data_IF_765709840872
#
_entry.id   IF_765709840872
#
_cell.length_a   1.000
_cell.length_b   1.000
_cell.length_c   1.000
_cell.angle_alpha   90.00
_cell.angle_beta   90.00
_cell.angle_gamma   90.00
#
_symmetry.space_group_name_H-M   'P 1'
#
loop_
_entity.id
_entity.type
_entity.pdbx_description
1 polymer ?
#
# COMPACT_ATOMS: atom_id res chain seq x y z
N UNK A 1 29.91 -31.61 21.07
CA UNK A 1 28.68 -31.65 20.36
C UNK A 1 29.31 -32.85 19.61
N UNK A 2 28.50 -33.08 18.70
CA UNK A 2 29.05 -34.57 17.85
C UNK A 2 28.21 -33.77 16.64
N UNK A 3 29.20 -33.86 15.85
CA UNK A 3 28.98 -33.14 14.71
C UNK A 3 27.84 -34.32 13.42
N UNK A 4 27.41 -33.50 12.60
CA UNK A 4 26.80 -33.75 12.00
C UNK A 4 27.19 -34.71 10.67
N UNK A 5 27.21 -35.81 10.03
CA UNK A 5 27.58 -36.65 8.94
C UNK A 5 27.28 -36.48 7.65
N UNK A 6 27.24 -36.08 6.81
CA UNK A 6 26.93 -36.30 5.43
C UNK A 6 26.97 -37.20 4.36
N UNK A 7 25.76 -38.08 3.81
CA UNK A 7 26.59 -38.70 2.96
C UNK A 7 25.71 -38.55 1.63
N UNK A 8 26.21 -39.24 0.12
CA UNK A 8 25.81 -38.72 -1.10
C UNK A 8 24.80 -40.15 -0.73
N UNK A 9 23.89 -40.76 -1.08
CA UNK A 9 22.76 -42.04 -1.07
C UNK A 9 22.10 -41.78 -2.37
N UNK A 10 22.93 -42.86 -3.28
CA UNK A 10 21.82 -43.39 -4.66
C UNK A 10 20.52 -44.37 -4.29
N UNK A 11 19.72 -44.09 -5.37
CA UNK A 11 18.99 -44.84 -5.21
C UNK A 11 18.15 -45.73 -4.05
N UNK A 12 17.86 -44.97 -2.92
CA UNK A 12 17.70 -44.86 -1.86
C UNK A 12 16.53 -46.47 -1.73
N UNK A 13 15.68 -45.80 -2.35
CA UNK A 13 13.63 -46.77 -2.37
C UNK A 13 13.76 -47.70 -3.20
N UNK A 14 15.18 -47.86 -4.08
CA UNK A 14 15.22 -49.14 -5.24
C UNK A 14 14.29 -49.12 -6.67
N UNK A 15 13.97 -47.93 -6.83
CA UNK A 15 13.30 -47.66 -8.00
C UNK A 15 13.79 -46.92 -8.94
N UNK A 16 13.65 -46.69 -10.12
CA UNK A 16 13.59 -46.15 -11.23
C UNK A 16 12.26 -45.48 -11.64
N UNK A 17 12.89 -44.45 -12.45
CA UNK A 17 11.54 -43.45 -13.07
C UNK A 17 11.31 -44.06 -14.50
N UNK A 18 11.06 -43.59 -15.34
CA UNK A 18 10.17 -43.77 -16.32
C UNK A 18 11.46 -43.98 -17.79
N UNK A 19 12.42 -42.71 -17.10
CA UNK A 19 13.51 -43.05 -17.90
C UNK A 19 14.88 -43.89 -17.19
N UNK A 20 14.96 -44.97 -16.98
CA UNK A 20 15.36 -45.59 -16.06
C UNK A 20 16.82 -45.05 -14.98
N UNK A 21 16.44 -43.72 -14.46
CA UNK A 21 17.50 -42.93 -13.81
C UNK A 21 16.54 -42.96 -12.22
N UNK A 22 17.47 -42.85 -11.31
CA UNK A 22 17.42 -42.97 -9.63
C UNK A 22 17.99 -41.38 -9.06
N UNK A 23 17.40 -41.27 -8.13
CA UNK A 23 17.70 -39.97 -6.99
C UNK A 23 18.84 -40.03 -6.32
N UNK A 24 19.95 -39.31 -6.31
CA UNK A 24 20.65 -38.96 -5.37
C UNK A 24 20.02 -38.17 -4.51
N UNK A 25 20.32 -38.43 -3.10
CA UNK A 25 20.14 -37.51 -1.99
C UNK A 25 21.46 -37.81 -1.16
N UNK A 26 21.06 -36.39 -0.34
CA UNK A 26 22.49 -36.83 0.83
C UNK A 26 21.65 -37.31 2.17
N UNK A 27 22.25 -38.06 2.60
CA UNK A 27 21.78 -38.47 4.15
C UNK A 27 22.25 -37.87 4.84
N UNK A 28 21.78 -36.71 5.84
CA UNK A 28 22.30 -36.60 7.26
C UNK A 28 22.04 -37.75 8.51
N UNK A 29 23.26 -37.72 8.99
CA UNK A 29 23.47 -38.79 10.36
C UNK A 29 23.90 -38.16 11.40
N UNK A 30 23.17 -38.30 12.80
CA UNK A 30 23.51 -37.39 14.09
C UNK A 30 22.83 -38.51 15.01
N UNK A 31 23.06 -38.67 15.94
CA UNK A 31 22.92 -39.35 17.42
C UNK A 31 21.46 -40.60 17.07
N UNK A 32 22.05 -41.61 16.03
CA UNK A 32 21.28 -42.96 15.69
C UNK A 32 19.92 -42.32 14.63
N UNK A 33 20.05 -41.14 14.49
CA UNK A 33 18.51 -40.63 13.60
C UNK A 33 19.40 -40.60 12.05
N UNK A 34 18.38 -40.51 10.83
CA UNK A 34 19.25 -40.48 9.90
C UNK A 34 17.63 -39.37 9.51
N UNK A 35 18.27 -38.77 8.69
CA UNK A 35 17.39 -37.72 8.01
C UNK A 35 17.93 -37.53 6.18
N UNK A 36 17.15 -37.71 5.28
CA UNK A 36 17.39 -37.50 3.93
C UNK A 36 16.87 -36.56 2.86
N UNK A 37 18.06 -35.73 2.26
CA UNK A 37 17.30 -34.48 1.35
C UNK A 37 17.63 -35.20 -0.38
N UNK A 38 16.67 -34.02 -0.86
CA UNK A 38 16.65 -34.48 -1.87
C UNK A 38 17.52 -33.39 -2.83
N UNK A 39 18.24 -34.15 -3.75
CA UNK A 39 19.79 -33.66 -4.47
C UNK A 39 18.40 -33.19 -5.55
N UNK A 40 17.53 -33.59 -6.29
CA UNK A 40 17.07 -33.94 -6.98
C UNK A 40 17.78 -33.43 -8.70
N UNK A 41 18.88 -34.43 -8.39
CA UNK A 41 20.24 -35.34 -9.21
C UNK A 41 19.78 -36.75 -9.73
N UNK A 42 19.43 -36.62 -10.87
CA UNK A 42 19.20 -38.33 -11.80
C UNK A 42 19.93 -39.04 -12.18
N UNK A 43 20.25 -40.04 -12.03
CA UNK A 43 21.49 -40.41 -12.66
C UNK A 43 21.17 -42.23 -13.16
N UNK A 44 21.47 -42.66 -14.22
CA UNK A 44 21.38 -44.05 -14.05
C UNK A 44 22.26 -44.95 -13.59
N UNK A 45 21.84 -46.34 -13.24
CA UNK A 45 22.50 -46.87 -12.46
C UNK A 45 24.11 -47.04 -12.48
N UNK A 46 24.61 -47.06 -13.94
CA UNK A 46 25.56 -46.95 -14.76
C UNK A 46 26.61 -45.87 -14.57
N UNK A 47 26.01 -44.73 -14.25
CA UNK A 47 26.53 -43.39 -14.08
C UNK A 47 26.68 -42.89 -12.20
N UNK A 48 26.66 -44.36 -11.93
CA UNK A 48 26.60 -43.83 -10.32
C UNK A 48 28.50 -44.69 -9.58
N UNK A 49 29.14 -44.02 -8.87
CA UNK A 49 29.86 -44.91 -8.74
C UNK A 49 29.68 -45.16 -7.08
N UNK A 50 29.75 -45.92 -7.11
CA UNK A 50 28.91 -46.51 -5.23
C UNK A 50 29.95 -46.63 -4.08
N UNK A 51 31.62 -46.43 -4.49
CA UNK A 51 32.68 -46.44 -3.58
C UNK A 51 33.11 -45.00 -3.75
N UNK A 52 33.29 -44.31 -4.90
CA UNK A 52 33.69 -42.61 -4.68
C UNK A 52 32.18 -41.54 -4.12
N UNK A 53 31.12 -42.60 -4.25
CA UNK A 53 29.91 -41.65 -3.75
C UNK A 53 29.65 -40.49 -4.95
N UNK A 54 30.06 -41.08 -6.40
CA UNK A 54 29.89 -39.90 -7.19
C UNK A 54 29.31 -40.09 -8.71
N UNK A 55 29.03 -39.07 -9.30
CA UNK A 55 28.38 -39.09 -10.88
C UNK A 55 29.72 -39.62 -11.76
N UNK A 56 29.55 -40.80 -12.37
CA UNK A 56 30.77 -41.15 -13.19
C UNK A 56 29.91 -41.45 -14.32
N UNK A 57 30.55 -41.33 -15.69
CA UNK A 57 29.95 -41.61 -16.85
C UNK A 57 28.82 -40.41 -17.55
N UNK A 58 28.96 -39.31 -16.92
CA UNK A 58 27.80 -38.17 -17.54
C UNK A 58 28.51 -37.33 -18.20
N UNK A 59 27.81 -36.36 -19.52
CA UNK A 59 28.08 -35.58 -19.70
C UNK A 59 28.17 -34.74 -19.29
N UNK A 60 27.72 -34.15 -17.94
CA UNK A 60 28.03 -32.80 -17.21
C UNK A 60 28.39 -33.85 -16.00
N UNK A 61 28.99 -34.70 -16.07
CA UNK A 61 30.01 -35.08 -14.37
C UNK A 61 30.10 -34.52 -13.21
N UNK A 62 31.42 -33.56 -13.89
CA UNK A 62 32.14 -32.13 -13.18
C UNK A 62 30.75 -31.55 -12.20
N UNK A 63 30.09 -31.01 -13.42
CA UNK A 63 29.24 -29.65 -12.47
C UNK A 63 28.06 -30.61 -12.29
N UNK A 64 27.79 -31.82 -11.80
CA UNK A 64 26.81 -32.53 -10.94
C UNK A 64 27.87 -32.39 -9.70
N UNK A 65 28.63 -33.01 -9.94
CA UNK A 65 29.61 -33.75 -8.74
C UNK A 65 29.78 -32.24 -8.06
N UNK A 66 30.01 -31.10 -8.72
CA UNK A 66 30.63 -29.82 -7.99
C UNK A 66 28.89 -29.23 -7.48
N UNK A 67 27.98 -29.52 -7.97
CA UNK A 67 26.32 -28.97 -7.36
C UNK A 67 25.93 -29.90 -6.04
N UNK A 68 26.66 -31.65 -6.06
CA UNK A 68 26.52 -32.06 -4.87
C UNK A 68 26.93 -31.68 -3.71
N UNK A 69 28.41 -31.80 -4.09
CA UNK A 69 29.36 -31.43 -2.98
C UNK A 69 28.74 -29.50 -2.32
N UNK A 70 28.47 -28.85 -3.28
CA UNK A 70 28.14 -27.48 -3.31
C UNK A 70 26.63 -27.69 -1.95
N UNK A 71 25.52 -28.56 -2.13
CA UNK A 71 24.60 -28.53 -1.59
C UNK A 71 25.09 -29.31 0.26
N UNK A 72 25.75 -30.53 -0.33
CA UNK A 72 26.68 -30.73 0.88
C UNK A 72 26.98 -29.83 2.33
N UNK A 73 28.09 -28.72 1.11
CA UNK A 73 28.20 -27.25 2.08
C UNK A 73 27.30 -26.33 2.56
N UNK A 74 25.88 -26.03 1.82
CA UNK A 74 25.06 -26.04 2.48
C UNK A 74 24.16 -26.52 3.29
N UNK A 75 23.96 -27.71 3.89
CA UNK A 75 23.57 -28.21 5.00
C UNK A 75 24.47 -28.32 5.84
N UNK A 76 25.97 -28.21 6.14
CA UNK A 76 26.93 -27.91 6.90
C UNK A 76 27.03 -26.21 7.85
N UNK A 77 26.48 -25.74 6.36
CA UNK A 77 26.84 -24.11 7.17
C UNK A 77 25.52 -23.70 7.45
N UNK A 78 24.67 -24.40 7.30
CA UNK A 78 23.28 -24.26 8.38
C UNK A 78 23.03 -24.52 9.51
N UNK A 79 23.64 -25.63 9.70
CA UNK A 79 24.00 -26.51 10.71
C UNK A 79 24.78 -25.71 11.96
N UNK A 80 26.27 -25.17 11.44
CA UNK A 80 26.93 -24.11 11.91
C UNK A 80 26.26 -22.87 12.73
N UNK A 81 25.22 -22.20 11.47
CA UNK A 81 24.32 -20.93 12.12
C UNK A 81 23.87 -21.37 12.97
N UNK A 82 23.05 -22.68 12.92
CA UNK A 82 22.71 -22.71 14.14
C UNK A 82 22.87 -23.18 15.63
N UNK A 83 24.09 -23.84 15.45
CA UNK A 83 24.64 -24.07 16.41
C UNK A 83 25.32 -22.85 17.52
N UNK A 84 25.89 -21.96 15.98
CA UNK A 84 26.52 -20.67 16.50
C UNK A 84 25.02 -19.42 17.70
N UNK A 85 23.58 -20.02 17.60
CA UNK A 85 22.62 -19.21 18.21
C UNK A 85 22.49 -20.01 19.35
N UNK A 86 23.38 -21.35 19.70
CA UNK A 86 23.65 -21.71 21.44
C UNK A 86 22.21 -22.07 21.57
N UNK A 87 21.33 -22.95 20.63
CA UNK A 87 20.55 -23.86 20.89
C UNK A 87 20.61 -25.17 20.33
N UNK A 88 19.92 -26.24 21.29
CA UNK A 88 20.50 -27.62 21.07
C UNK A 88 19.67 -27.79 19.55
N UNK A 89 21.20 -28.67 18.60
CA UNK A 89 20.95 -28.52 17.52
C UNK A 89 19.80 -29.91 17.10
N UNK A 90 18.95 -30.06 16.23
CA UNK A 90 18.30 -31.48 15.90
C UNK A 90 18.58 -31.31 14.22
N UNK A 91 18.29 -33.19 13.81
CA UNK A 91 18.11 -33.14 12.14
C UNK A 91 17.38 -32.41 12.12
N UNK A 92 15.74 -32.14 12.57
CA UNK A 92 14.76 -31.30 12.46
C UNK A 92 15.11 -30.02 11.94
N UNK A 93 15.63 -29.37 12.41
CA UNK A 93 16.03 -28.40 12.02
C UNK A 93 16.86 -27.96 10.72
N UNK A 94 17.15 -28.97 10.50
CA UNK A 94 17.73 -28.83 8.97
C UNK A 94 16.81 -28.99 8.09
N UNK A 95 15.87 -27.82 7.72
CA UNK A 95 15.12 -27.61 7.04
C UNK A 95 15.47 -27.66 5.62
N UNK A 96 14.96 -28.53 4.19
CA UNK A 96 14.99 -28.11 3.33
C UNK A 96 14.11 -26.81 3.08
N UNK A 97 15.47 -25.89 2.71
CA UNK A 97 15.12 -24.43 2.06
C UNK A 97 13.51 -24.98 0.78
N UNK A 98 12.43 -24.27 1.10
CA UNK A 98 11.70 -24.65 0.64
C UNK A 98 11.82 -24.41 -0.93
N UNK A 99 11.62 -25.21 -2.29
CA UNK A 99 12.57 -24.57 -3.41
C UNK A 99 11.47 -23.69 -3.81
N UNK A 100 12.60 -22.09 -3.83
CA UNK A 100 12.35 -20.97 -4.24
C UNK A 100 11.13 -20.75 -5.83
N UNK A 101 11.03 -22.33 -6.26
CA UNK A 101 10.41 -22.26 -7.31
C UNK A 101 9.21 -23.34 -7.53
N UNK A 102 8.70 -23.37 -6.17
CA UNK A 102 7.61 -24.24 -6.40
C UNK A 102 6.53 -23.48 -4.95
N UNK A 103 6.46 -22.52 -4.71
CA UNK A 103 6.00 -21.79 -4.24
C UNK A 103 5.25 -20.44 -4.97
N UNK A 104 3.83 -20.65 -4.89
CA UNK A 104 3.09 -19.43 -5.28
C UNK A 104 3.30 -17.89 -4.80
N UNK A 105 3.82 -17.22 -5.22
CA UNK A 105 4.11 -16.10 -4.70
C UNK A 105 2.69 -15.27 -4.23
N UNK A 106 2.08 -15.84 -5.41
CA UNK A 106 0.19 -15.37 -5.38
C UNK A 106 -0.25 -15.35 -3.99
N UNK A 107 -0.21 -17.26 -3.50
CA UNK A 107 -1.05 -17.60 -2.36
C UNK A 107 -0.09 -17.22 -1.47
N UNK A 108 1.62 -16.77 -1.25
CA UNK A 108 1.89 -16.61 -0.44
C UNK A 108 1.59 -14.65 -0.01
N UNK A 109 1.19 -14.33 -1.32
CA UNK A 109 0.71 -12.94 -1.02
C UNK A 109 -0.91 -12.83 -0.42
N UNK A 110 -1.45 -13.51 -1.06
CA UNK A 110 -2.45 -13.70 -0.29
C UNK A 110 -3.01 -14.14 1.60
N UNK A 111 -2.20 -14.81 1.48
CA UNK A 111 -2.16 -15.61 2.79
C UNK A 111 -1.54 -14.11 4.15
N UNK A 112 -0.46 -13.54 3.41
CA UNK A 112 -0.22 -12.51 3.84
C UNK A 112 -1.34 -10.63 4.44
N UNK A 113 -1.93 -10.96 3.22
CA UNK A 113 -3.43 -9.61 2.65
C UNK A 113 -3.75 -10.49 4.25
N UNK A 114 -4.63 -11.70 4.02
CA UNK A 114 -5.35 -12.17 4.78
C UNK A 114 -5.03 -12.31 6.53
N UNK A 115 -3.93 -12.10 6.76
CA UNK A 115 -3.38 -12.21 8.22
C UNK A 115 -2.60 -10.86 9.09
N UNK A 116 -3.05 -10.07 7.95
CA UNK A 116 -1.89 -9.15 8.09
C UNK A 116 -3.68 -8.11 8.89
N UNK A 117 -3.19 -7.18 10.20
CA UNK A 117 -3.92 -5.99 11.07
C UNK A 117 -4.23 -4.72 10.28
N UNK A 118 -4.27 -5.22 8.74
CA UNK A 118 -4.60 -4.07 7.91
C UNK A 118 -6.11 -3.87 7.92
N UNK A 119 -6.36 -2.42 8.07
CA UNK A 119 -7.65 -1.78 8.06
C UNK A 119 -8.43 -2.10 6.87
N UNK A 120 -9.80 -2.08 7.09
CA UNK A 120 -10.35 -2.94 5.77
C UNK A 120 -10.21 -2.18 4.38
N UNK A 121 -10.41 -1.07 4.32
CA UNK A 121 -10.08 -0.22 3.12
C UNK A 121 -8.75 -0.37 2.51
N UNK A 122 -7.99 -0.40 3.40
CA UNK A 122 -6.45 -1.18 3.10
C UNK A 122 -5.95 -2.13 2.57
N UNK A 123 -6.73 -3.64 3.14
CA UNK A 123 -7.18 -5.02 2.44
C UNK A 123 -7.60 -4.73 1.27
N UNK A 124 -8.56 -4.11 0.90
CA UNK A 124 -9.63 -4.16 0.00
C UNK A 124 -8.54 -3.45 -1.52
N UNK A 125 -7.52 -2.80 -1.49
CA UNK A 125 -6.70 -2.00 -2.27
C UNK A 125 -5.67 -3.35 -2.61
N UNK A 126 -5.18 -4.14 -1.04
CA UNK A 126 -4.13 -4.98 -1.22
C UNK A 126 -4.92 -6.00 -2.46
N UNK A 127 -5.96 -6.82 -1.82
CA UNK A 127 -6.64 -7.51 -2.77
C UNK A 127 -7.05 -7.00 -4.27
N UNK A 128 -7.16 -5.73 -4.95
CA UNK A 128 -7.00 -5.67 -5.91
C UNK A 128 -5.86 -5.50 -6.30
N UNK A 129 -4.49 -5.55 -6.04
CA UNK A 129 -3.23 -5.59 -6.42
C UNK A 129 -3.10 -7.56 -7.12
N UNK A 130 -3.64 -7.83 -6.08
CA UNK A 130 -3.62 -9.44 -6.36
C UNK A 130 -4.50 -9.86 -7.54
N UNK A 131 -5.51 -9.33 -7.46
CA UNK A 131 -6.71 -9.76 -8.61
C UNK A 131 -5.80 -9.30 -9.96
N UNK A 132 -5.28 -7.69 -9.96
CA UNK A 132 -4.56 -7.53 -11.23
C UNK A 132 -3.72 -8.33 -11.59
N UNK A 133 -2.18 -8.96 -10.51
CA UNK A 133 -1.89 -9.56 -10.87
C UNK A 133 -2.06 -11.71 -11.79
N UNK A 134 -3.28 -11.58 -10.60
CA UNK A 134 -4.19 -12.96 -11.43
C UNK A 134 -4.51 -12.87 -12.37
N UNK A 135 -4.85 -11.81 -13.03
CA UNK A 135 -5.51 -11.31 -14.39
C UNK A 135 -4.35 -11.01 -15.55
N UNK A 136 -2.95 -10.97 -15.17
CA UNK A 136 -2.20 -11.02 -16.16
C UNK A 136 -1.70 -12.07 -16.05
N UNK A 137 -1.07 -12.88 -14.70
CA UNK A 137 -0.47 -14.18 -14.91
C UNK A 137 -1.79 -14.85 -13.61
N UNK A 138 -1.91 -16.05 -13.86
CA UNK A 138 -3.28 -16.74 -13.22
C UNK A 138 -2.52 -17.37 -11.81
N UNK A 139 -1.25 -17.94 -11.27
CA UNK A 139 -0.41 -18.10 -10.71
C UNK A 139 0.94 -17.43 -11.35
N UNK A 140 1.24 -17.03 -10.22
CA UNK A 140 2.62 -16.15 -10.43
C UNK A 140 3.56 -16.78 -9.25
N UNK A 141 4.43 -17.31 -9.08
CA UNK A 141 5.76 -18.22 -8.63
C UNK A 141 7.26 -17.34 -8.73
N UNK A 142 7.45 -17.68 -7.01
CA UNK A 142 8.68 -16.54 -6.96
C UNK A 142 9.73 -16.81 -7.80
N UNK A 143 10.02 -17.78 -8.65
CA UNK A 143 11.03 -17.68 -9.63
C UNK A 143 10.31 -16.96 -11.04
N UNK A 144 9.04 -16.43 -11.44
CA UNK A 144 8.88 -15.58 -12.35
C UNK A 144 8.76 -13.97 -11.49
N UNK A 145 9.50 -13.35 -10.71
CA UNK A 145 9.82 -12.41 -9.57
C UNK A 145 10.99 -11.64 -10.30
N UNK A 146 11.08 -11.61 -12.23
CA UNK A 146 12.27 -10.60 -12.06
C UNK A 146 12.00 -9.54 -12.62
N UNK A 147 13.08 -8.55 -13.16
CA UNK A 147 12.75 -6.97 -13.81
C UNK A 147 12.20 -6.67 -15.00
N UNK A 148 12.29 -8.17 -15.53
CA UNK A 148 11.10 -8.37 -16.70
C UNK A 148 9.80 -8.54 -16.48
N UNK A 149 9.95 -9.52 -16.09
CA UNK A 149 8.46 -9.51 -15.61
C UNK A 149 7.45 -8.17 -14.31
N UNK A 150 8.34 -7.24 -13.76
CA UNK A 150 7.80 -5.88 -13.35
C UNK A 150 7.46 -4.93 -14.87
N UNK A 151 8.42 -4.93 -16.25
CA UNK A 151 8.06 -4.25 -16.86
C UNK A 151 6.78 -5.18 -17.67
N UNK A 152 7.04 -6.16 -17.86
CA UNK A 152 5.61 -6.66 -18.88
C UNK A 152 4.79 -6.40 -18.06
N UNK A 153 4.28 -6.83 -16.55
CA UNK A 153 3.21 -6.04 -16.13
C UNK A 153 2.54 -5.02 -15.87
N UNK A 154 3.61 -3.89 -15.64
CA UNK A 154 3.78 -2.78 -16.08
C UNK A 154 3.09 -1.77 -17.67
N UNK A 155 3.70 -2.90 -18.50
CA UNK A 155 3.02 -2.62 -19.88
C UNK A 155 1.32 -3.34 -19.66
N UNK A 156 1.03 -4.32 -19.28
CA UNK A 156 0.13 -5.12 -19.21
C UNK A 156 -0.94 -4.02 -18.89
N UNK A 157 -0.66 -3.23 -17.33
CA UNK A 157 -1.51 -2.34 -16.91
C UNK A 157 -2.16 -0.83 -18.07
N UNK A 158 -0.56 -0.82 -18.15
CA UNK A 158 -0.18 0.67 -19.53
C UNK A 158 -1.90 0.37 -20.46
N UNK A 159 -1.36 -1.03 -21.23
CA UNK A 159 -2.50 -0.87 -22.18
C UNK A 159 -3.90 -1.44 -21.79
N UNK A 160 -4.13 -1.74 -20.62
CA UNK A 160 -5.36 -1.95 -19.92
C UNK A 160 -5.89 -0.71 -19.15
N UNK A 161 -5.37 0.82 -19.93
CA UNK A 161 -5.13 1.61 -19.34
C UNK A 161 -5.63 2.31 -17.93
N UNK A 162 -5.05 1.65 -17.37
CA UNK A 162 -4.84 2.07 -15.70
C UNK A 162 -3.40 3.10 -15.91
N UNK A 163 -4.41 4.31 -15.16
CA UNK A 163 -3.39 5.55 -14.88
C UNK A 163 -2.39 5.29 -14.10
N UNK A 164 -1.09 6.06 -14.53
CA UNK A 164 -0.18 5.62 -13.98
C UNK A 164 0.27 5.61 -12.53
N UNK A 165 -0.31 6.42 -11.77
CA UNK A 165 -0.39 6.66 -9.76
C UNK A 165 -0.83 5.31 -9.58
N UNK A 166 -2.10 4.81 -10.57
CA UNK A 166 -2.57 3.55 -9.92
C UNK A 166 -1.39 2.14 -10.40
N UNK A 167 -0.61 2.24 -11.23
CA UNK A 167 0.42 1.37 -11.25
C UNK A 167 1.38 1.37 -10.65
N UNK A 168 1.70 2.82 -10.29
CA UNK A 168 2.44 2.91 -9.04
C UNK A 168 1.81 2.54 -7.96
N UNK A 169 0.95 2.42 -7.70
CA UNK A 169 0.05 1.75 -6.26
C UNK A 169 0.08 0.73 -6.24
N UNK A 170 0.18 -0.43 -7.47
CA UNK A 170 -0.23 -1.79 -7.63
C UNK A 170 1.75 -1.94 -6.83
N UNK A 171 2.91 -1.87 -7.93
CA UNK A 171 3.46 -1.70 -7.79
C UNK A 171 4.56 -1.51 -6.60
N UNK A 172 4.01 -0.60 -5.81
CA UNK A 172 4.27 -0.42 -4.43
C UNK A 172 4.03 -1.63 -3.55
N UNK A 173 2.63 -1.94 -3.43
CA UNK A 173 2.21 -3.74 -3.17
C UNK A 173 2.99 -4.67 -3.53
N UNK A 174 3.41 -4.75 -4.27
CA UNK A 174 4.71 -5.70 -5.11
C UNK A 174 5.52 -5.90 -4.18
N UNK A 175 5.87 -4.46 -3.99
CA UNK A 175 7.90 -4.52 -3.58
C UNK A 175 7.04 -4.75 -2.48
N UNK A 176 6.08 -4.02 -1.72
CA UNK A 176 6.24 -4.35 -0.29
C UNK A 176 6.27 -6.34 -0.10
N UNK A 177 5.26 -7.04 -0.56
CA UNK A 177 5.01 -8.90 -0.34
C UNK A 177 6.71 -9.16 -0.98
N UNK A 178 7.52 -8.70 -1.48
CA UNK A 178 8.79 -9.28 -2.40
C UNK A 178 9.80 -8.79 -1.17
N UNK A 179 9.76 -7.84 -0.77
CA UNK A 179 10.67 -7.39 0.52
C UNK A 179 10.33 -8.38 1.80
N UNK A 180 9.11 -8.62 2.06
CA UNK A 180 8.34 -9.58 3.29
C UNK A 180 8.76 -11.10 2.99
N UNK A 181 8.87 -11.23 1.74
CA UNK A 181 9.46 -12.60 1.05
C UNK A 181 10.83 -12.76 1.53
N UNK A 182 11.16 -11.69 1.77
CA UNK A 182 12.97 -11.51 1.28
C UNK A 182 13.23 -11.93 3.01
N UNK A 183 12.55 -11.00 3.91
CA UNK A 183 12.84 -11.42 5.08
C UNK A 183 12.23 -12.56 5.46
N UNK A 184 11.69 -12.96 5.15
CA UNK A 184 10.88 -14.35 5.71
C UNK A 184 12.01 -16.06 4.31
N UNK A 185 12.77 -15.32 4.10
CA UNK A 185 14.18 -16.02 3.71
C UNK A 185 13.61 -17.24 2.62
N UNK A 186 12.57 -16.67 1.26
CA UNK A 186 11.54 -17.15 1.01
C UNK A 186 12.02 -16.41 -0.79
N UNK A 187 12.42 -15.47 -0.69
CA UNK A 187 13.11 -15.09 -2.20
C UNK A 187 14.59 -14.40 -1.55
N UNK A 188 15.10 -15.18 -2.64
CA UNK A 188 16.90 -14.59 -2.46
C UNK A 188 16.75 -12.73 -2.51
N UNK A 189 17.68 -12.15 -1.99
CA UNK A 189 17.55 -10.56 -2.14
C UNK A 189 18.75 -10.70 -3.42
N UNK A 190 19.89 -11.50 -4.06
CA UNK A 190 20.36 -11.80 -4.84
C UNK A 190 19.50 -11.40 -6.28
N UNK A 191 18.21 -12.19 -6.50
CA UNK A 191 17.25 -11.48 -6.99
C UNK A 191 16.18 -10.28 -7.39
N UNK A 192 16.58 -9.50 -5.93
CA UNK A 192 15.45 -8.52 -6.20
C UNK A 192 15.13 -7.39 -7.21
N UNK A 193 13.84 -7.47 -8.03
CA UNK A 193 13.87 -7.29 -9.50
C UNK A 193 13.79 -5.51 -8.92
N UNK A 194 13.47 -5.07 -7.58
CA UNK A 194 13.52 -3.62 -7.79
C UNK A 194 14.68 -2.82 -7.63
N UNK A 195 15.98 -3.73 -7.53
CA UNK A 195 17.06 -2.85 -7.63
C UNK A 195 17.24 -2.21 -8.72
N UNK A 196 16.72 -2.30 -10.16
CA UNK A 196 16.66 -1.76 -11.36
C UNK A 196 15.64 -0.98 -11.69
N UNK A 197 14.49 -1.66 -11.47
CA UNK A 197 13.30 -0.87 -11.45
C UNK A 197 12.65 -0.02 -10.83
N UNK A 198 12.46 1.10 -11.15
CA UNK A 198 12.18 2.42 -10.82
C UNK A 198 10.31 2.73 -10.52
N UNK A 199 9.66 2.83 -9.82
CA UNK A 199 8.46 2.96 -10.05
C UNK A 199 8.19 4.88 -9.80
N UNK A 200 7.49 4.93 -11.39
CA UNK A 200 6.72 6.20 -11.56
C UNK A 200 6.00 6.65 -11.66
N UNK A 201 5.77 8.38 -10.80
CA UNK A 201 4.86 9.13 -10.33
C UNK A 201 4.20 9.88 -11.54
N UNK A 202 3.17 10.39 -11.70
CA UNK A 202 2.95 11.62 -12.57
C UNK A 202 2.13 12.48 -11.40
N UNK A 203 2.67 13.69 -11.29
CA UNK A 203 2.20 14.76 -10.32
C UNK A 203 0.61 14.71 -10.82
N UNK A 204 -0.48 14.82 -10.04
CA UNK A 204 -1.73 15.28 -9.79
C UNK A 204 -2.28 16.74 -9.34
N UNK A 205 -2.70 17.36 -10.64
CA UNK A 205 -3.18 18.55 -10.70
C UNK A 205 -4.32 18.23 -9.76
N UNK A 206 -4.22 19.51 -8.48
CA UNK A 206 -5.49 19.11 -7.21
C UNK A 206 -6.92 20.34 -7.57
N UNK A 207 -7.48 19.88 -8.14
CA UNK A 207 -8.79 20.67 -8.22
C UNK A 207 -9.26 21.56 -7.31
N UNK A 208 -9.25 22.99 -7.23
CA UNK A 208 -10.04 23.75 -6.29
C UNK A 208 -10.53 24.40 -6.87
N UNK A 209 -12.03 25.53 -6.34
CA UNK A 209 -12.56 26.52 -6.49
C UNK A 209 -12.14 27.58 -6.15
N UNK A 210 -12.48 28.47 -7.30
CA UNK A 210 -12.10 30.17 -6.92
C UNK A 210 -13.11 30.61 -5.99
N UNK A 211 -12.96 31.53 -5.35
CA UNK A 211 -14.29 32.92 -4.70
C UNK A 211 -15.41 32.46 -5.55
N UNK A 212 -15.28 32.86 -6.61
CA UNK A 212 -16.28 32.99 -7.89
C UNK A 212 -17.08 31.95 -7.89
N UNK A 213 -16.59 30.90 -7.53
CA UNK A 213 -17.25 29.60 -8.00
C UNK A 213 -17.90 29.45 -6.91
N UNK A 214 -17.28 29.25 -5.35
CA UNK A 214 -17.68 29.41 -4.37
C UNK A 214 -19.18 29.98 -4.20
N UNK A 215 -18.93 31.49 -4.39
CA UNK A 215 -20.16 32.38 -4.75
C UNK A 215 -21.24 32.23 -5.55
N UNK A 216 -21.45 30.86 -6.83
CA UNK A 216 -21.89 30.89 -7.33
C UNK A 216 -22.61 29.35 -6.82
N UNK A 217 -21.83 28.52 -6.12
CA UNK A 217 -22.57 27.64 -5.08
C UNK A 217 -23.59 27.97 -4.18
N UNK A 218 -22.77 28.86 -3.38
CA UNK A 218 -23.54 29.26 -2.09
C UNK A 218 -24.86 29.89 -2.80
N UNK A 219 -25.25 30.95 -3.59
CA UNK A 219 -26.33 31.38 -4.50
C UNK A 219 -27.28 30.74 -5.40
N UNK A 220 -26.99 29.12 -5.21
CA UNK A 220 -27.68 27.87 -6.30
C UNK A 220 -29.10 28.15 -5.28
N UNK A 221 -30.37 27.98 -5.78
CA UNK A 221 -31.28 27.78 -5.37
C UNK A 221 -31.92 26.32 -5.65
N UNK A 222 -31.83 25.44 -4.52
CA UNK A 222 -32.43 23.79 -5.01
C UNK A 222 -33.79 24.05 -4.14
N UNK A 223 -34.57 24.93 -3.87
CA UNK A 223 -36.14 24.61 -3.58
C UNK A 223 -36.55 23.06 -4.23
N UNK A 224 -37.31 22.70 -3.15
CA UNK A 224 -37.62 21.27 -3.48
C UNK A 224 -36.78 19.95 -3.99
N UNK A 225 -35.81 19.93 -3.65
CA UNK A 225 -34.15 19.10 -3.59
C UNK A 225 -33.85 19.38 -3.06
N UNK A 226 -34.30 18.43 -1.77
CA UNK A 226 -33.84 18.01 -0.03
C UNK A 226 -32.13 17.54 -0.24
N UNK A 227 -32.14 16.32 -1.12
CA UNK A 227 -31.02 15.69 -1.23
C UNK A 227 -29.88 16.29 -1.97
N UNK A 228 -30.29 17.00 -2.59
CA UNK A 228 -29.18 18.34 -3.49
C UNK A 228 -28.67 19.51 -2.27
N UNK A 229 -29.96 20.01 -1.77
CA UNK A 229 -29.82 21.58 -0.63
C UNK A 229 -28.74 20.51 0.29
N UNK A 230 -29.13 19.30 0.64
CA UNK A 230 -28.19 18.49 1.95
C UNK A 230 -26.63 18.41 1.76
N UNK A 231 -26.41 17.71 0.07
CA UNK A 231 -25.24 17.85 -0.07
C UNK A 231 -24.39 18.70 -0.70
N UNK A 232 -25.28 19.92 -0.98
CA UNK A 232 -24.57 20.93 -1.34
C UNK A 232 -23.93 21.74 -0.18
N UNK A 233 -24.93 22.28 0.93
CA UNK A 233 -24.46 22.44 2.51
C UNK A 233 -23.10 21.45 3.03
N UNK A 234 -23.37 20.27 3.09
CA UNK A 234 -22.05 19.34 3.47
C UNK A 234 -21.03 19.89 2.91
N UNK A 235 -21.09 20.07 0.83
CA UNK A 235 -19.76 20.55 0.57
C UNK A 235 -19.30 21.69 1.18
N UNK A 236 -20.36 22.75 1.08
CA UNK A 236 -19.82 24.37 1.17
C UNK A 236 -19.05 24.22 2.43
N UNK A 237 -19.78 23.15 3.46
CA UNK A 237 -19.33 23.28 5.03
C UNK A 237 -17.56 23.18 5.25
N UNK A 238 -17.38 21.73 4.43
CA UNK A 238 -16.42 20.78 4.17
C UNK A 238 -14.94 22.35 3.47
N UNK A 239 -15.51 23.37 2.54
CA UNK A 239 -15.03 24.08 1.50
C UNK A 239 -14.68 25.09 3.33
N UNK A 240 -15.60 25.10 4.12
CA UNK A 240 -15.27 26.23 5.30
C UNK A 240 -14.31 25.68 6.50
N UNK A 241 -14.50 24.28 6.51
CA UNK A 241 -13.87 23.46 7.87
C UNK A 241 -12.61 23.17 7.34
N UNK A 242 -12.68 22.60 6.30
CA UNK A 242 -11.22 21.41 6.03
C UNK A 242 -11.35 20.22 5.63
N UNK A 243 -13.14 19.68 6.42
CA UNK A 243 -13.40 18.36 6.54
C UNK A 243 -13.09 17.39 5.88
N UNK A 244 -12.52 16.25 5.98
CA UNK A 244 -13.29 14.78 5.43
C UNK A 244 -14.24 14.49 4.97
N UNK A 245 -14.49 13.68 4.10
CA UNK A 245 -15.69 13.06 3.89
C UNK A 245 -15.84 12.13 4.86
N UNK A 246 -15.13 11.43 5.35
CA UNK A 246 -15.08 10.49 6.36
C UNK A 246 -15.14 11.03 7.83
N UNK A 247 -14.79 12.31 8.35
CA UNK A 247 -15.06 13.28 9.17
C UNK A 247 -16.29 13.87 9.06
N UNK A 248 -16.77 14.29 8.21
CA UNK A 248 -17.75 15.39 7.82
C UNK A 248 -19.27 14.24 8.57
N UNK A 249 -19.04 13.09 8.23
CA UNK A 249 -20.34 12.27 7.89
C UNK A 249 -20.79 11.66 9.21
N UNK A 250 -19.81 11.75 10.51
CA UNK A 250 -19.06 11.07 11.82
C UNK A 250 -19.59 12.54 12.91
N UNK A 251 -19.42 13.33 12.11
CA UNK A 251 -19.20 14.72 13.32
C UNK A 251 -20.92 14.73 13.84
N UNK A 252 -20.92 14.61 15.04
CA UNK A 252 -22.22 15.02 16.01
C UNK A 252 -22.28 15.89 16.84
N UNK A 253 -23.61 16.33 17.10
CA UNK A 253 -23.56 17.49 18.21
C UNK A 253 -22.43 17.70 19.46
N UNK A 254 -22.32 16.30 19.50
CA UNK A 254 -21.15 16.52 20.73
C UNK A 254 -19.48 17.23 20.23
N UNK A 255 -19.50 17.31 18.89
CA UNK A 255 -18.54 17.83 18.38
C UNK A 255 -18.37 19.23 18.89
N UNK A 256 -19.62 19.58 18.73
CA UNK A 256 -19.64 21.31 18.85
C UNK A 256 -19.83 22.05 19.88
N UNK A 257 -18.70 22.89 20.65
CA UNK A 257 -18.78 23.41 21.73
C UNK A 257 -18.68 24.88 22.28
N UNK A 258 -19.74 25.24 22.86
CA UNK A 258 -19.52 27.05 23.07
C UNK A 258 -18.50 26.98 24.33
N UNK A 259 -17.18 28.08 23.71
CA UNK A 259 -16.61 28.67 24.42
C UNK A 259 -16.27 30.01 24.47
N UNK A 260 -16.59 30.63 25.28
CA UNK A 260 -16.81 32.19 25.07
C UNK A 260 -17.88 32.89 24.11
N UNK A 261 -19.03 32.20 24.22
CA UNK A 261 -20.22 32.33 23.03
C UNK A 261 -20.47 32.13 21.36
N UNK A 262 -18.83 31.43 21.33
CA UNK A 262 -18.62 31.25 19.91
C UNK A 262 -18.46 29.62 19.81
N UNK A 263 -19.08 29.17 19.13
CA UNK A 263 -19.14 27.70 18.26
C UNK A 263 -17.80 27.52 18.09
N UNK A 264 -16.90 25.74 18.40
CA UNK A 264 -15.58 25.97 18.09
C UNK A 264 -16.12 24.45 17.69
N UNK A 265 -15.95 23.46 16.59
CA UNK A 265 -15.97 22.29 16.11
C UNK A 265 -14.43 21.60 16.89
N UNK A 266 -14.58 20.41 17.84
CA UNK A 266 -13.80 19.72 17.95
C UNK A 266 -13.95 18.34 17.35
N UNK A 267 -13.02 18.08 16.84
CA UNK A 267 -12.57 16.35 16.89
C UNK A 267 -11.57 15.79 16.49
N UNK A 268 -11.76 14.58 16.64
CA UNK A 268 -10.23 13.59 16.35
C UNK A 268 -10.40 13.25 15.23
N UNK A 269 -9.76 13.53 13.83
CA UNK A 269 -9.71 12.83 12.45
C UNK A 269 -9.81 11.34 11.96
N UNK A 270 -10.63 10.83 11.85
CA UNK A 270 -11.12 9.39 11.58
C UNK A 270 -9.98 8.48 11.04
N UNK A 271 -9.11 9.44 9.95
CA UNK A 271 -8.07 8.81 8.84
C UNK A 271 -6.47 9.11 10.00
N UNK A 272 -6.37 10.24 10.34
CA UNK A 272 -5.16 10.41 11.07
C UNK A 272 -4.86 10.41 12.44
N UNK A 273 -6.03 10.28 13.16
CA UNK A 273 -6.15 10.36 14.37
C UNK A 273 -5.64 11.59 15.40
N UNK A 274 -5.87 12.71 14.69
CA UNK A 274 -4.96 14.19 15.12
C UNK A 274 -6.38 14.84 15.73
N UNK A 275 -6.15 15.43 16.91
CA UNK A 275 -7.62 16.25 17.38
C UNK A 275 -7.06 17.39 16.59
N UNK A 276 -8.53 17.82 15.71
CA UNK A 276 -8.77 19.13 15.52
C UNK A 276 -9.89 20.25 15.88
N UNK A 277 -8.86 21.30 16.05
CA UNK A 277 -10.39 22.64 16.92
C UNK A 277 -9.99 23.50 15.66
N UNK A 278 -11.07 23.57 15.68
CA UNK A 278 -11.94 24.78 14.49
C UNK A 278 -13.04 26.20 15.17
N UNK A 279 -12.45 27.18 14.86
CA UNK A 279 -13.13 28.19 15.71
C UNK A 279 -14.08 28.75 14.54
N UNK A 280 -15.13 28.24 14.26
CA UNK A 280 -16.54 28.21 13.38
C UNK A 280 -16.61 29.56 12.54
N UNK A 281 -16.47 30.55 13.98
CA UNK A 281 -16.94 31.95 13.68
C UNK A 281 -15.66 32.77 13.21
N UNK A 282 -14.86 32.47 13.00
CA UNK A 282 -13.27 32.97 12.22
C UNK A 282 -13.32 32.57 10.93
N UNK A 283 -13.38 31.11 10.51
CA UNK A 283 -12.99 30.66 9.50
C UNK A 283 -13.82 31.09 8.30
N UNK A 284 -13.33 31.61 7.36
CA UNK A 284 -14.49 32.21 5.97
C UNK A 284 -15.76 32.94 6.29
N UNK A 285 -15.49 33.99 7.67
CA UNK A 285 -15.98 34.98 8.55
C UNK A 285 -16.98 33.98 8.55
N UNK A 286 -17.38 33.13 9.29
CA UNK A 286 -18.11 32.60 10.09
C UNK A 286 -19.41 31.64 8.94
N UNK A 287 -19.06 31.53 7.70
CA UNK A 287 -19.95 31.00 6.77
C UNK A 287 -20.45 29.71 7.20
N UNK A 288 -19.70 28.79 8.09
CA UNK A 288 -20.40 27.26 8.44
C UNK A 288 -21.52 27.58 9.23
N UNK A 289 -21.34 29.11 10.15
CA UNK A 289 -22.79 28.61 10.87
C UNK A 289 -24.21 28.61 10.82
N UNK A 290 -24.13 29.19 9.76
CA UNK A 290 -25.84 28.96 9.18
C UNK A 290 -26.02 27.96 8.78
N UNK A 291 -24.84 27.03 7.88
CA UNK A 291 -25.04 25.70 8.10
C UNK A 291 -25.32 24.61 9.18
N UNK A 292 -24.09 25.62 10.23
CA UNK A 292 -24.48 24.65 10.98
C UNK A 292 -25.89 24.36 12.09
N UNK A 293 -26.34 25.76 12.41
CA UNK A 293 -27.84 25.86 12.86
C UNK A 293 -28.98 25.48 11.82
N UNK A 294 -28.62 25.07 10.52
CA UNK A 294 -29.98 24.42 10.13
C UNK A 294 -29.59 23.14 10.10
N UNK A 295 -28.83 22.65 10.97
CA UNK A 295 -28.51 21.05 11.14
C UNK A 295 -28.62 20.26 12.30
N UNK A 296 -28.16 21.58 13.36
CA UNK A 296 -27.68 20.83 14.89
C UNK A 296 -28.98 20.33 15.49
N UNK A 297 -29.93 20.25 15.19
CA UNK A 297 -31.32 19.72 15.39
C UNK A 297 -31.42 18.13 15.30
N UNK A 298 -30.74 17.85 14.30
CA UNK A 298 -30.72 16.55 13.78
C UNK A 298 -30.50 15.65 14.35
N UNK A 299 -30.92 14.03 14.92
CA UNK A 299 -30.66 13.02 15.87
C UNK A 299 -29.23 12.43 15.93
N UNK A 300 -28.76 11.96 14.90
CA UNK A 300 -27.55 11.52 15.16
C UNK A 300 -26.38 11.99 14.46
N UNK A 301 -25.94 12.58 13.43
CA UNK A 301 -24.92 13.27 12.65
C UNK A 301 -25.48 14.12 12.32
N UNK A 302 -24.34 15.68 12.53
CA UNK A 302 -24.88 16.81 11.74
C UNK A 302 -25.62 17.00 10.61
N UNK A 303 -25.59 15.56 9.45
CA UNK A 303 -26.15 15.72 8.26
C UNK A 303 -27.12 14.50 7.93
N UNK A 304 -26.93 14.09 8.80
CA UNK A 304 -28.24 12.42 9.12
C UNK A 304 -28.18 11.87 7.74
N UNK A 305 -27.02 12.17 6.93
CA UNK A 305 -26.84 11.18 5.94
C UNK A 305 -27.31 9.66 5.88
N UNK A 306 -27.89 9.29 5.42
CA UNK A 306 -28.13 7.68 5.60
C UNK A 306 -26.85 7.34 4.67
N UNK A 307 -26.62 6.02 5.24
CA UNK A 307 -24.95 5.58 4.40
C UNK A 307 -24.96 5.85 2.80
N UNK A 308 -25.32 6.94 3.00
CA UNK A 308 -24.37 7.37 1.11
C UNK A 308 -23.35 7.09 1.07
N UNK A 309 -22.32 6.29 0.10
CA UNK A 309 -21.55 6.15 -0.05
C UNK A 309 -20.89 7.61 -0.75
N UNK A 310 -19.44 7.92 -0.61
CA UNK A 310 -19.04 8.91 -0.73
C UNK A 310 -19.13 9.53 -2.74
N UNK A 311 -19.36 7.93 -3.34
CA UNK A 311 -19.73 7.94 -4.69
C UNK A 311 -20.44 8.25 -5.12
N UNK A 312 -21.62 7.92 -4.28
CA UNK A 312 -23.21 8.87 -3.84
C UNK A 312 -23.18 10.22 -4.54
N UNK A 313 -22.25 10.58 -3.17
CA UNK A 313 -22.56 12.41 -3.45
C UNK A 313 -21.41 12.88 -3.98
N UNK A 314 -20.53 12.14 -4.67
CA UNK A 314 -19.77 12.64 -6.21
C UNK A 314 -20.39 12.90 -6.94
N UNK A 315 -21.52 11.89 -7.13
CA UNK A 315 -22.76 12.10 -7.78
C UNK A 315 -23.35 13.03 -8.55
N UNK A 316 -23.80 13.52 -7.26
CA UNK A 316 -24.88 14.81 -6.75
C UNK A 316 -24.20 16.49 -7.14
N UNK A 317 -22.83 16.25 -6.60
CA UNK A 317 -21.91 17.52 -6.59
C UNK A 317 -22.31 17.43 -8.09
N UNK A 318 -21.51 16.75 -8.82
CA UNK A 318 -21.56 16.89 -10.14
C UNK A 318 -22.83 17.22 -11.18
N UNK A 319 -23.53 16.86 -10.41
CA UNK A 319 -25.53 17.74 -11.02
C UNK A 319 -25.23 18.79 -10.55
N UNK A 320 -24.86 19.24 -9.52
CA UNK A 320 -25.03 20.39 -8.59
C UNK A 320 -24.42 21.24 -9.39
N UNK A 321 -22.47 21.09 -9.42
CA UNK A 321 -21.54 21.75 -10.25
C UNK A 321 -22.30 22.18 -11.84
N UNK A 322 -22.47 21.51 -12.63
CA UNK A 322 -23.55 21.54 -13.67
C UNK A 322 -24.64 22.70 -13.24
N UNK A 323 -25.64 22.54 -12.73
CA UNK A 323 -26.80 23.61 -12.54
C UNK A 323 -25.71 25.80 -12.30
N UNK A 324 -24.93 25.32 -11.01
CA UNK A 324 -23.65 26.45 -11.02
C UNK A 324 -22.63 27.06 -12.20
N UNK A 325 -22.52 26.29 -13.38
CA UNK A 325 -22.09 26.32 -14.70
C UNK A 325 -20.42 26.28 -14.08
N UNK A 326 -20.29 25.16 -13.23
CA UNK A 326 -19.03 25.05 -13.34
C UNK A 326 -18.20 24.14 -13.85
N UNK A 327 -17.50 23.42 -14.83
CA UNK A 327 -17.01 23.21 -15.72
C UNK A 327 -15.67 22.24 -14.96
N UNK A 328 -15.83 21.93 -13.76
CA UNK A 328 -14.18 22.10 -12.65
C UNK A 328 -15.30 19.81 -12.76
N UNK A 329 -14.20 19.14 -12.84
CA UNK A 329 -14.09 17.93 -11.84
C UNK A 329 -14.06 18.08 -10.53
N UNK A 330 -15.20 18.53 -10.42
CA UNK A 330 -15.01 18.40 -8.93
C UNK A 330 -15.76 16.77 -7.87
N UNK A 331 -15.07 16.94 -6.81
CA UNK A 331 -15.18 15.94 -5.97
C UNK A 331 -15.30 16.43 -4.62
N UNK A 332 -16.03 15.67 -3.72
CA UNK A 332 -16.00 15.93 -2.19
C UNK A 332 -14.81 16.62 -1.33
N UNK A 333 -13.35 15.99 -1.99
CA UNK A 333 -12.57 15.95 -1.42
C UNK A 333 -12.00 17.44 -2.20
N UNK A 334 -12.51 17.60 -3.43
CA UNK A 334 -12.27 19.53 -4.23
C UNK A 334 -12.70 20.55 -2.75
N UNK A 335 -13.38 20.19 -1.74
CA UNK A 335 -14.00 21.22 -0.44
C UNK A 335 -12.47 21.51 0.01
N UNK A 336 -11.83 20.49 0.65
CA UNK A 336 -10.87 20.65 1.31
C UNK A 336 -9.51 20.87 0.74
N UNK A 337 -9.56 21.27 -0.85
CA UNK A 337 -8.00 21.80 -1.34
C UNK A 337 -8.86 23.49 -1.41
N UNK A 338 -10.24 23.27 -1.79
CA UNK A 338 -10.49 24.68 -1.97
C UNK A 338 -10.22 25.00 -0.35
N UNK A 339 -10.16 24.60 0.66
CA UNK A 339 -10.01 25.20 1.78
C UNK A 339 -8.71 25.75 2.27
N UNK A 340 -7.78 24.70 2.01
CA UNK A 340 -6.28 24.91 2.26
C UNK A 340 -5.71 25.95 0.88
N UNK A 341 -6.48 25.74 -0.03
CA UNK A 341 -5.80 27.12 -0.76
C UNK A 341 -6.42 28.28 -0.48
N UNK A 342 -7.60 28.49 -0.46
CA UNK A 342 -7.95 29.95 0.06
C UNK A 342 -7.46 30.66 1.46
N UNK A 343 -6.97 29.39 2.60
CA UNK A 343 -6.67 29.93 3.51
C UNK A 343 -5.16 30.55 3.20
N UNK A 344 -4.52 29.61 2.63
CA UNK A 344 -2.89 30.19 1.79
C UNK A 344 -3.01 31.57 1.58
N UNK A 345 -3.82 31.32 0.25
CA UNK A 345 -4.15 32.80 -0.87
C UNK A 345 -4.29 33.92 0.59
N UNK A 346 -5.35 33.73 1.54
CA UNK A 346 -5.31 34.91 2.32
C UNK A 346 -4.59 34.82 3.48
N UNK A 347 -3.61 34.47 3.36
CA UNK A 347 -2.25 34.80 4.02
C UNK A 347 -1.95 33.84 5.35
N UNK A 348 -2.37 32.67 5.56
CA UNK A 348 -2.88 31.84 6.84
C UNK A 348 -1.60 31.07 6.98
N UNK A 349 -0.65 31.12 7.29
CA UNK A 349 0.60 30.63 7.75
C UNK A 349 0.39 28.82 7.44
N UNK A 350 0.99 28.59 6.57
CA UNK A 350 1.06 26.70 6.36
C UNK A 350 1.15 25.95 7.64
N UNK A 351 1.82 26.01 8.69
CA UNK A 351 1.26 25.53 9.53
C UNK A 351 0.23 25.24 10.70
N UNK A 352 -0.52 26.46 10.25
CA UNK A 352 -1.77 26.82 10.92
C UNK A 352 -2.94 26.25 9.90
N UNK A 353 -2.63 26.39 9.21
CA UNK A 353 -3.34 24.88 8.02
C UNK A 353 -3.29 23.61 7.83
N UNK A 354 -1.75 23.22 8.19
CA UNK A 354 -2.09 22.10 8.15
C UNK A 354 -2.59 21.52 10.06
N UNK A 355 -2.63 22.26 10.70
CA UNK A 355 -3.79 22.31 11.91
C UNK A 355 -4.51 22.54 11.78
N UNK A 356 -5.41 22.99 11.34
CA UNK A 356 -6.58 22.97 10.73
C UNK A 356 -7.36 21.71 10.03
N UNK A 357 -5.84 21.47 9.01
CA UNK A 357 -6.72 20.19 8.27
C UNK A 357 -6.17 19.01 9.18
N UNK A 358 -5.77 19.46 10.11
CA UNK A 358 -5.60 17.78 11.05
C UNK A 358 -4.38 16.98 9.97
N UNK A 359 -3.43 17.55 9.68
CA UNK A 359 -2.37 16.62 8.73
C UNK A 359 -1.31 16.42 9.29
N UNK A 360 -0.75 14.97 9.64
CA UNK A 360 0.61 14.60 10.68
C UNK A 360 2.19 15.40 10.25
N UNK A 361 1.83 16.07 8.93
CA UNK A 361 2.97 16.48 8.38
C UNK A 361 2.79 17.76 7.70
N UNK A 362 3.46 18.74 7.29
CA UNK A 362 3.56 19.68 6.85
C UNK A 362 3.67 19.31 5.45
N UNK A 363 4.76 18.53 5.33
CA UNK A 363 4.69 18.09 3.64
C UNK A 363 3.40 17.89 2.91
N UNK A 364 2.50 17.34 3.72
CA UNK A 364 1.19 17.34 3.31
C UNK A 364 0.55 18.57 2.73
N UNK A 365 0.65 19.56 3.04
CA UNK A 365 0.29 20.45 3.06
C UNK A 365 0.88 21.06 2.01
N UNK A 366 2.57 21.28 1.92
CA UNK A 366 2.96 21.85 0.98
C UNK A 366 2.19 21.75 -0.76
N UNK A 367 1.91 20.53 -0.92
CA UNK A 367 1.19 20.56 -1.98
C UNK A 367 0.45 21.61 -2.77
N UNK A 368 0.08 22.55 -1.74
CA UNK A 368 -1.23 23.73 -2.13
C UNK A 368 0.24 25.11 -2.33
N UNK A 369 1.41 24.89 -2.43
CA UNK A 369 2.39 25.79 -1.94
C UNK A 369 2.93 26.77 -3.49
N UNK A 370 2.05 25.52 -4.47
CA UNK A 370 2.21 25.99 -6.40
C UNK A 370 1.17 27.11 -6.16
N UNK A 371 0.71 27.66 -5.50
CA UNK A 371 -0.02 29.12 -5.24
C UNK A 371 0.54 29.95 -4.38
N UNK A 372 1.99 29.84 -4.07
CA UNK A 372 3.25 30.68 -3.78
C UNK A 372 3.48 31.65 -4.36
N UNK A 373 3.00 31.72 -5.88
CA UNK A 373 3.74 33.25 -6.53
C UNK A 373 2.70 34.32 -6.24
N UNK A 374 1.23 33.75 -6.33
CA UNK A 374 0.74 35.48 -5.50
C UNK A 374 1.28 35.71 -4.07
N UNK A 375 1.50 34.65 -3.34
CA UNK A 375 1.78 34.85 -1.93
C UNK A 375 3.42 35.54 -2.08
N UNK A 376 4.18 35.05 -2.96
CA UNK A 376 5.72 35.62 -2.37
C UNK A 376 5.43 37.08 -2.86
N UNK A 377 4.64 37.06 -4.07
CA UNK A 377 4.28 39.12 -4.17
C UNK A 377 3.50 39.80 -3.37
N UNK A 378 2.53 39.20 -3.01
CA UNK A 378 1.81 39.67 -1.26
C UNK A 378 3.20 40.14 -0.12
N UNK A 379 3.59 38.97 0.57
CA UNK A 379 4.68 38.85 1.23
C UNK A 379 5.78 39.96 1.45
N UNK A 380 6.00 40.00 -0.46
CA UNK A 380 7.22 40.78 -0.73
C UNK A 380 6.45 42.36 -0.74
N UNK A 381 5.24 42.68 -0.68
CA UNK A 381 5.05 44.03 -0.93
C UNK A 381 4.55 44.20 0.22
N UNK A 382 3.83 43.26 1.31
CA UNK A 382 4.03 44.05 2.80
C UNK A 382 5.43 43.68 3.25
N UNK A 383 6.42 43.86 3.08
CA UNK A 383 7.76 43.97 3.59
C UNK A 383 8.27 45.11 2.81
N UNK A 384 7.74 45.76 1.80
CA UNK A 384 7.89 46.85 1.23
C UNK A 384 7.62 47.94 1.76
N UNK A 385 6.48 47.73 1.90
CA UNK A 385 5.55 48.88 2.57
C UNK A 385 6.00 49.26 4.60
N UNK A 386 7.14 48.78 4.39
CA UNK A 386 7.39 48.69 6.21
C UNK A 386 9.11 49.96 5.67
N UNK A 387 8.85 51.05 5.58
CA UNK A 387 9.56 51.57 5.27
C UNK A 387 9.14 53.11 5.52
#
# INVERSE_FOLDING_TARGET
MEKVIYNLVFNRKKQLNSEGKALVQVEAYLNKQKKYFSTKVYVKPFQWDAKRKAVKNHPNMDSLNQYLANFIAELEQLELEIVHTGKEFSLNDLKEKPEAGQTSFSLFMKNEITQSNLKPSMLKNHFSTLQVLSSFKTDVSFNDLSFNFLCDLEHYMLVNKYHRNTIAKHMKHLKRYINLAINKDLFDLHRYPFRKYKIKYMESKRTHLTPEELEQLESLNLRGRRTLQRTLDMFLFSCYTGLRFSDIVSITRENFLIIDDKVWLIYSSIKTDVNVRLPLFLLFDGKSLPIYERYKNNPWTLFDMPASSNSNVNKQLRRICKMANIDKKVSFHTARHTNATLLLYNGANITTVQKLLGHKSVRTTEIYSNIMDMTVVRDLSSLSSIK
#
